data_IF_836054434493
#
_entry.id   IF_836054434493
#
_cell.length_a   1.000
_cell.length_b   1.000
_cell.length_c   1.000
_cell.angle_alpha   90.00
_cell.angle_beta   90.00
_cell.angle_gamma   90.00
#
_symmetry.space_group_name_H-M   'P 1'
#
loop_
_entity.id
_entity.type
_entity.pdbx_description
1 polymer ?
#
# COMPACT_ATOMS: atom_id res chain seq x y z
N UNK A 1 -12.74 17.82 -9.19
CA UNK A 1 -11.61 18.53 -8.71
C UNK A 1 -10.57 18.78 -9.47
N UNK A 2 -10.30 20.08 -10.32
CA UNK A 2 -9.55 20.06 -11.11
C UNK A 2 -7.80 20.19 -10.73
N UNK A 3 -6.99 19.08 -11.61
CA UNK A 3 -5.96 19.73 -11.73
C UNK A 3 -5.03 20.10 -12.39
N UNK A 4 -3.95 20.90 -12.05
CA UNK A 4 -3.56 22.48 -12.78
C UNK A 4 -2.00 21.53 -13.32
N UNK A 5 -1.54 22.15 -14.48
CA UNK A 5 -0.39 22.01 -15.02
C UNK A 5 0.20 23.41 -15.62
N UNK A 6 1.21 23.56 -15.13
CA UNK A 6 1.89 24.55 -16.07
C UNK A 6 2.90 24.36 -16.76
N UNK A 7 2.94 23.77 -18.32
CA UNK A 7 3.78 23.75 -18.86
C UNK A 7 5.48 24.73 -19.24
N UNK A 8 6.65 23.97 -18.98
CA UNK A 8 7.98 25.01 -19.08
C UNK A 8 8.87 23.57 -20.38
N UNK A 9 8.96 24.95 -20.63
CA UNK A 9 10.66 24.66 -21.82
C UNK A 9 12.05 24.93 -21.36
N UNK A 10 12.59 23.79 -21.60
CA UNK A 10 14.06 24.49 -21.34
C UNK A 10 14.77 24.26 -23.37
N UNK A 11 15.22 25.40 -23.20
CA UNK A 11 15.88 25.55 -24.65
C UNK A 11 17.28 25.50 -24.33
N UNK A 12 18.28 24.61 -25.26
CA UNK A 12 19.77 24.52 -25.14
C UNK A 12 20.13 24.34 -25.82
N UNK A 13 21.32 24.67 -26.78
CA UNK A 13 22.15 24.16 -28.16
C UNK A 13 23.02 22.91 -27.30
N UNK A 14 23.06 21.78 -28.06
CA UNK A 14 23.49 20.51 -27.62
C UNK A 14 24.95 20.67 -28.80
N UNK A 15 25.97 20.44 -28.30
CA UNK A 15 27.57 20.14 -28.63
C UNK A 15 27.70 18.99 -29.49
N UNK A 16 27.21 17.49 -28.92
CA UNK A 16 26.75 16.44 -29.42
C UNK A 16 25.71 16.38 -31.05
N UNK A 17 25.44 17.39 -31.03
CA UNK A 17 24.79 17.45 -32.49
C UNK A 17 24.98 18.70 -32.62
N UNK A 18 26.03 19.10 -32.78
CA UNK A 18 26.68 20.61 -33.83
C UNK A 18 25.72 21.70 -33.58
N UNK A 19 26.11 22.17 -32.09
CA UNK A 19 25.46 22.97 -31.27
C UNK A 19 23.58 23.27 -31.89
N UNK A 20 22.93 22.06 -32.19
CA UNK A 20 21.52 22.34 -32.73
C UNK A 20 20.69 22.76 -31.50
N UNK A 21 19.86 23.27 -31.55
CA UNK A 21 18.42 23.95 -30.74
C UNK A 21 17.97 22.51 -30.36
N UNK A 22 17.82 22.48 -28.97
CA UNK A 22 17.30 20.98 -28.37
C UNK A 22 16.13 21.57 -27.49
N UNK A 23 14.99 21.41 -27.40
CA UNK A 23 13.66 21.83 -26.47
C UNK A 23 13.28 20.83 -25.22
N UNK A 24 13.73 20.88 -24.38
CA UNK A 24 13.14 19.71 -23.58
C UNK A 24 12.02 20.50 -22.45
N UNK A 25 10.75 19.47 -22.66
CA UNK A 25 9.47 19.48 -22.32
C UNK A 25 9.50 19.39 -20.20
N UNK A 26 8.85 20.13 -19.62
CA UNK A 26 8.52 19.77 -18.57
C UNK A 26 7.41 20.58 -17.84
N UNK A 27 6.42 19.77 -16.86
CA UNK A 27 5.53 20.65 -16.40
C UNK A 27 5.82 20.72 -14.42
N UNK A 28 4.89 21.54 -14.19
CA UNK A 28 4.97 21.68 -12.98
C UNK A 28 3.78 21.35 -12.16
N UNK A 29 3.37 20.69 -11.55
CA UNK A 29 1.86 19.92 -11.32
C UNK A 29 1.44 20.34 -9.75
N UNK A 30 0.37 21.60 -9.84
CA UNK A 30 -0.52 21.39 -7.93
C UNK A 30 -0.80 20.72 -8.11
N UNK A 31 -0.77 20.45 -6.74
CA UNK A 31 -1.66 19.50 -5.89
C UNK A 31 -3.56 20.60 -5.50
N UNK A 32 -4.22 20.13 -6.15
CA UNK A 32 -5.40 20.96 -5.51
C UNK A 32 -6.15 21.09 -4.62
N UNK A 33 -5.68 20.21 -3.20
CA UNK A 33 -5.99 20.12 -2.24
C UNK A 33 -5.06 21.01 -1.38
N UNK A 34 -3.86 20.57 -1.71
CA UNK A 34 -2.36 21.24 -0.58
C UNK A 34 -1.71 22.30 -0.95
N UNK A 35 -2.10 23.15 -2.43
CA UNK A 35 -1.37 23.75 -3.04
C UNK A 35 0.08 23.54 -2.91
N UNK A 36 0.76 22.26 -2.99
CA UNK A 36 1.89 21.35 -3.11
C UNK A 36 2.40 21.50 -4.70
N UNK A 37 3.38 21.75 -5.10
CA UNK A 37 3.68 21.67 -6.51
C UNK A 37 4.74 20.63 -6.78
N UNK A 38 4.97 19.70 -7.75
CA UNK A 38 5.71 18.48 -7.99
C UNK A 38 6.05 19.23 -9.40
N UNK A 39 7.33 18.84 -9.80
CA UNK A 39 7.73 19.15 -11.16
C UNK A 39 8.19 17.50 -11.67
N UNK A 40 7.82 17.75 -12.93
CA UNK A 40 7.49 16.00 -13.87
C UNK A 40 8.72 16.42 -14.96
N UNK A 41 9.48 15.82 -15.27
CA UNK A 41 10.84 16.39 -16.05
C UNK A 41 10.87 15.21 -17.35
N UNK A 42 11.06 15.46 -18.56
CA UNK A 42 10.82 14.67 -19.53
C UNK A 42 12.13 14.08 -20.45
N UNK A 43 13.23 14.50 -19.81
CA UNK A 43 14.34 14.42 -20.30
C UNK A 43 15.03 12.80 -20.64
N UNK A 44 14.27 12.14 -19.48
CA UNK A 44 14.51 10.55 -18.87
C UNK A 44 13.46 9.56 -19.18
N UNK A 45 13.36 8.65 -20.26
CA UNK A 45 12.82 7.54 -20.02
C UNK A 45 13.24 6.44 -19.26
N UNK A 46 12.68 6.36 -18.48
CA UNK A 46 13.24 5.24 -17.21
C UNK A 46 12.10 3.83 -17.87
N UNK A 47 13.33 2.82 -18.66
CA UNK A 47 13.10 1.94 -19.00
C UNK A 47 12.49 1.01 -17.51
N UNK A 48 11.59 0.42 -17.60
CA UNK A 48 11.51 -0.20 -16.41
C UNK A 48 10.80 -1.93 -16.63
N UNK A 49 11.90 -2.90 -16.27
CA UNK A 49 11.84 -4.04 -16.75
C UNK A 49 10.48 -4.51 -15.80
N UNK A 50 9.41 -4.94 -15.91
CA UNK A 50 8.64 -5.17 -15.32
C UNK A 50 8.75 -6.94 -15.09
N UNK A 51 9.40 -6.82 -13.47
CA UNK A 51 9.76 -7.93 -12.36
C UNK A 51 8.35 -9.39 -13.20
N UNK A 52 8.99 -10.14 -13.43
CA UNK A 52 7.80 -11.57 -13.09
C UNK A 52 7.39 -12.06 -11.54
N UNK A 53 6.60 -11.23 -11.18
CA UNK A 53 6.06 -11.17 -9.60
C UNK A 53 5.94 -12.88 -9.25
N UNK A 54 5.42 -13.85 -10.50
CA UNK A 54 5.22 -14.69 -10.40
C UNK A 54 6.10 -15.90 -9.72
N UNK A 55 7.53 -15.95 -10.47
CA UNK A 55 8.63 -16.22 -10.12
C UNK A 55 8.90 -15.91 -8.90
N UNK A 56 9.03 -14.73 -8.23
CA UNK A 56 9.11 -14.71 -6.85
C UNK A 56 8.81 -15.21 -6.13
N UNK A 57 7.19 -14.80 -5.85
CA UNK A 57 5.82 -15.62 -5.15
C UNK A 57 6.05 -17.24 -5.53
N UNK A 58 6.34 -18.08 -6.45
CA UNK A 58 6.07 -19.30 -6.65
C UNK A 58 6.94 -20.23 -5.97
N UNK A 59 6.36 -21.47 -5.02
CA UNK A 59 6.58 -22.03 -3.62
C UNK A 59 6.97 -21.27 -2.61
N UNK A 60 6.84 -19.78 -2.27
CA UNK A 60 6.91 -19.35 -0.83
C UNK A 60 5.56 -19.61 -0.27
N UNK A 61 4.28 -20.26 -0.76
CA UNK A 61 3.06 -20.62 0.53
C UNK A 61 3.55 -21.37 1.32
N UNK A 62 4.58 -22.30 1.01
CA UNK A 62 5.23 -23.90 1.96
C UNK A 62 5.36 -23.17 3.14
N UNK A 63 5.74 -21.78 2.88
CA UNK A 63 6.15 -21.45 4.81
C UNK A 63 5.92 -20.10 4.93
N UNK A 64 4.75 -19.62 3.91
CA UNK A 64 4.16 -17.68 4.33
C UNK A 64 3.35 -18.32 5.57
N UNK A 65 3.11 -17.41 6.78
CA UNK A 65 2.42 -17.38 8.01
C UNK A 65 0.59 -16.93 7.42
N UNK A 66 0.54 -16.40 6.38
CA UNK A 66 -0.52 -15.58 5.68
C UNK A 66 -1.69 -16.14 5.17
N UNK A 67 -0.78 -17.56 4.78
CA UNK A 67 -1.39 -18.55 3.99
C UNK A 67 -2.88 -19.26 4.74
N UNK A 68 -4.32 -19.37 4.29
CA UNK A 68 -5.42 -19.60 5.13
C UNK A 68 -5.22 -20.79 5.87
N UNK A 69 -4.07 -22.08 5.54
CA UNK A 69 -3.89 -23.13 5.95
C UNK A 69 -3.13 -23.30 7.18
N UNK A 70 -2.59 -21.32 7.64
CA UNK A 70 -1.21 -21.25 8.51
C UNK A 70 -1.70 -20.19 9.48
N UNK A 71 -2.66 -18.88 8.96
CA UNK A 71 -2.51 -17.98 9.64
C UNK A 71 -3.14 -18.12 11.04
N UNK A 72 -4.45 -19.35 11.33
CA UNK A 72 -4.72 -19.63 12.59
C UNK A 72 -4.03 -20.07 13.52
N UNK A 73 -2.82 -20.67 12.77
CA UNK A 73 -2.15 -21.67 13.61
C UNK A 73 -0.56 -20.98 14.21
N UNK A 74 -0.24 -19.94 13.20
CA UNK A 74 1.01 -19.62 13.63
C UNK A 74 1.29 -18.21 14.02
N UNK A 75 -0.10 -17.40 13.56
CA UNK A 75 -0.03 -15.87 13.89
C UNK A 75 -0.23 -15.51 15.36
N UNK A 76 0.33 -14.69 15.84
CA UNK A 76 -0.53 -13.92 17.44
C UNK A 76 -1.33 -14.08 18.04
N UNK A 77 -2.28 -13.78 19.10
CA UNK A 77 -3.75 -14.09 19.22
C UNK A 77 -3.44 -12.68 20.32
N UNK A 78 -4.15 -11.52 19.97
CA UNK A 78 -4.48 -10.51 21.36
C UNK A 78 -5.11 -11.23 22.01
N UNK A 79 -4.84 -10.78 23.24
CA UNK A 79 -4.94 -10.68 24.90
C UNK A 79 -7.15 -10.91 25.10
N UNK A 80 -7.39 -11.57 25.86
CA UNK A 80 -8.84 -12.24 25.22
C UNK A 80 -9.77 -10.92 26.21
N UNK A 81 -9.05 -9.55 26.90
CA UNK A 81 -10.04 -8.74 27.44
C UNK A 81 -9.78 -7.31 26.26
N UNK A 82 -8.91 -7.76 25.39
CA UNK A 82 -8.98 -6.90 24.02
C UNK A 82 -10.17 -7.07 22.93
N UNK A 83 -9.40 -8.69 22.34
CA UNK A 83 -10.27 -10.03 21.59
C UNK A 83 -10.59 -10.83 21.89
N UNK A 84 -11.60 -10.93 22.50
CA UNK A 84 -11.87 -12.59 23.05
C UNK A 84 -11.62 -13.80 22.36
N UNK A 85 -12.06 -13.42 21.41
CA UNK A 85 -11.76 -14.26 20.21
C UNK A 85 -10.07 -14.82 19.84
N UNK A 86 -9.30 -13.71 20.09
CA UNK A 86 -7.62 -13.86 19.68
C UNK A 86 -7.68 -13.01 18.58
N UNK A 87 -8.08 -13.08 17.63
CA UNK A 87 -8.64 -12.67 16.20
C UNK A 87 -9.64 -12.46 15.45
N UNK A 88 -9.79 -11.17 15.31
CA UNK A 88 -10.68 -10.87 13.71
C UNK A 88 -10.97 -11.90 12.78
N UNK A 89 -12.07 -11.97 12.24
CA UNK A 89 -12.24 -12.50 10.83
C UNK A 89 -13.53 -11.99 10.63
N UNK A 90 -13.26 -11.76 8.72
CA UNK A 90 -14.73 -11.28 8.22
C UNK A 90 -14.50 -11.29 7.02
N UNK A 91 -15.50 -12.71 6.45
CA UNK A 91 -15.04 -13.93 5.24
C UNK A 91 -13.90 -14.31 4.94
N UNK A 92 -12.71 -14.30 4.50
CA UNK A 92 -11.23 -14.88 4.35
C UNK A 92 -10.58 -13.59 4.91
N UNK A 93 -10.50 -12.61 5.34
CA UNK A 93 -9.58 -11.98 5.83
C UNK A 93 -9.64 -11.81 7.37
N UNK A 94 -8.46 -11.66 7.84
CA UNK A 94 -7.89 -12.00 9.17
C UNK A 94 -6.94 -10.99 9.90
N UNK A 95 -7.12 -10.29 11.41
CA UNK A 95 -6.47 -9.47 11.78
C UNK A 95 -6.08 -9.65 13.03
N UNK A 96 -4.92 -10.16 12.88
CA UNK A 96 -4.02 -10.40 14.22
C UNK A 96 -2.79 -9.45 15.02
N UNK A 97 -2.49 -9.72 16.33
CA UNK A 97 -1.05 -9.12 16.82
C UNK A 97 0.12 -9.10 15.34
N UNK A 98 0.67 -7.49 15.19
CA UNK A 98 1.78 -7.69 14.91
C UNK A 98 2.90 -8.48 15.48
N UNK A 99 3.90 -8.92 14.95
CA UNK A 99 4.94 -9.75 16.35
C UNK A 99 6.41 -8.77 16.21
N UNK A 100 5.91 -7.63 15.34
CA UNK A 100 7.30 -5.97 15.62
C UNK A 100 6.32 -4.93 15.66
N UNK A 101 5.57 -4.63 16.72
CA UNK A 101 4.68 -3.65 16.48
C UNK A 101 5.55 -2.27 16.71
N UNK A 102 4.92 -1.05 16.27
CA UNK A 102 5.62 0.26 16.19
C UNK A 102 4.93 0.68 17.52
N UNK A 103 3.98 0.25 18.14
CA UNK A 103 2.97 0.98 19.37
C UNK A 103 2.30 0.38 20.20
N UNK A 104 1.95 0.32 21.10
CA UNK A 104 1.12 -0.32 21.95
C UNK A 104 -0.18 -1.50 21.68
N UNK A 105 -0.40 -1.49 20.57
CA UNK A 105 -1.83 -1.91 19.92
C UNK A 105 -1.37 -2.02 18.32
N UNK A 106 -0.50 -2.78 18.16
CA UNK A 106 0.12 -2.82 16.82
C UNK A 106 -0.67 -3.95 15.92
N UNK A 107 -1.36 -4.13 15.00
CA UNK A 107 -2.26 -5.38 13.90
C UNK A 107 -1.87 -5.25 12.87
N UNK A 108 -1.56 -6.68 12.37
CA UNK A 108 -2.06 -6.70 10.35
C UNK A 108 -2.78 -7.31 10.20
N UNK A 109 -3.79 -7.19 8.92
CA UNK A 109 -4.50 -7.60 8.47
C UNK A 109 -4.22 -8.26 7.23
N UNK A 110 -4.80 -9.25 6.87
CA UNK A 110 -4.56 -9.95 5.40
C UNK A 110 -5.45 -9.47 4.31
N UNK A 111 -5.11 -9.09 3.22
CA UNK A 111 -7.14 -9.04 2.22
C UNK A 111 -7.44 -10.36 1.71
N UNK A 112 -7.32 -11.30 2.39
CA UNK A 112 -8.17 -12.75 2.18
C UNK A 112 -7.44 -13.83 2.44
N UNK A 113 -7.68 -15.16 1.94
CA UNK A 113 -7.27 -16.61 1.67
C UNK A 113 -5.79 -16.67 0.69
N UNK A 114 -5.55 -15.50 -0.30
CA UNK A 114 -5.39 -15.48 -1.26
C UNK A 114 -3.66 -15.23 -0.88
N UNK A 115 -2.04 -16.20 -1.50
CA UNK A 115 -1.06 -16.38 -1.04
C UNK A 115 -0.83 -15.12 -1.33
N UNK A 116 -0.97 -14.76 -2.49
CA UNK A 116 -0.62 -13.51 -3.99
C UNK A 116 -1.93 -12.85 -4.11
N UNK A 117 -1.75 -11.01 -4.11
CA UNK A 117 -2.99 -10.66 -4.79
C UNK A 117 -1.86 -9.83 -5.54
N UNK A 118 -1.94 -10.16 -7.49
CA UNK A 118 -1.54 -9.00 -8.36
C UNK A 118 -1.85 -7.51 -8.04
N UNK A 119 -1.02 -6.47 -8.17
CA UNK A 119 -1.98 -5.17 -8.07
C UNK A 119 -2.83 -4.57 -8.98
N UNK A 120 -2.74 -5.17 -9.86
CA UNK A 120 -3.85 -5.48 -11.44
C UNK A 120 -5.28 -5.68 -10.45
N UNK A 121 -5.10 -6.31 -9.23
CA UNK A 121 -6.42 -7.20 -9.11
C UNK A 121 -7.04 -6.38 -7.94
N UNK A 122 -6.26 -5.39 -7.38
CA UNK A 122 -6.88 -5.06 -6.27
C UNK A 122 -7.72 -3.59 -6.36
N UNK A 123 -9.32 -4.43 -6.38
CA UNK A 123 -10.46 -3.75 -6.93
C UNK A 123 -10.76 -2.73 -5.85
N UNK A 124 -11.35 -1.45 -6.39
CA UNK A 124 -12.16 -0.76 -5.64
C UNK A 124 -12.73 -1.50 -4.33
N UNK A 125 -13.98 -2.10 -4.69
CA UNK A 125 -14.56 -3.38 -3.60
C UNK A 125 -13.38 -4.18 -2.33
N UNK A 126 -12.49 -4.35 -3.14
CA UNK A 126 -11.75 -5.73 -1.93
C UNK A 126 -11.03 -4.50 -1.36
N UNK A 127 -10.47 -2.94 -1.56
CA UNK A 127 -9.81 -2.43 -0.66
C UNK A 127 -10.93 -1.33 0.08
N UNK A 128 -12.01 -1.37 -0.14
CA UNK A 128 -13.11 -1.23 0.32
C UNK A 128 -13.89 -1.98 1.64
N UNK A 129 -13.56 -3.19 1.37
CA UNK A 129 -13.95 -4.22 2.11
C UNK A 129 -12.46 -4.33 3.26
N UNK A 130 -11.57 -4.38 2.71
CA UNK A 130 -9.96 -4.14 3.49
C UNK A 130 -10.18 -3.26 4.61
N UNK A 131 -10.37 -2.10 4.27
CA UNK A 131 -10.03 -0.91 5.22
C UNK A 131 -11.68 -0.83 6.17
N UNK A 132 -12.90 -1.49 5.47
CA UNK A 132 -13.65 -1.28 6.06
C UNK A 132 -13.46 -2.35 7.47
N UNK A 133 -12.93 -3.00 7.23
CA UNK A 133 -12.40 -4.09 8.11
C UNK A 133 -11.32 -3.90 9.34
N UNK A 134 -10.49 -3.03 8.40
CA UNK A 134 -10.05 -2.62 9.63
C UNK A 134 -10.47 -1.57 10.84
N UNK A 135 -11.64 -0.70 10.07
CA UNK A 135 -12.20 0.16 11.08
C UNK A 135 -12.84 -0.41 11.80
N UNK A 136 -13.32 -1.41 11.54
CA UNK A 136 -14.51 -2.37 12.70
C UNK A 136 -13.75 -2.97 13.55
N UNK A 137 -11.95 -3.34 13.59
CA UNK A 137 -11.00 -3.35 14.62
C UNK A 137 -10.95 -2.33 15.40
N UNK A 138 -10.86 -1.01 14.75
CA UNK A 138 -10.36 0.31 15.46
C UNK A 138 -11.69 0.73 16.69
N UNK A 139 -12.73 0.74 15.81
CA UNK A 139 -14.07 0.66 16.71
C UNK A 139 -14.05 0.08 17.43
N UNK A 140 -13.98 -1.71 17.82
CA UNK A 140 -13.69 -2.99 18.97
C UNK A 140 -13.13 -2.54 19.79
N UNK A 141 -11.68 -2.30 19.65
CA UNK A 141 -10.81 -1.71 20.49
C UNK A 141 -11.08 -0.59 21.19
N UNK A 142 -11.51 0.64 20.41
CA UNK A 142 -12.15 1.48 21.30
C UNK A 142 -13.94 0.98 22.35
N UNK A 143 -14.04 0.79 21.78
CA UNK A 143 -15.04 -0.09 22.83
C UNK A 143 -14.51 -0.88 24.03
N UNK A 144 -12.95 -1.30 24.22
CA UNK A 144 -12.98 -2.15 25.24
C UNK A 144 -12.57 -1.20 26.22
N UNK A 145 -12.42 0.65 25.89
CA UNK A 145 -11.99 1.43 27.15
C UNK A 145 -10.82 1.25 27.37
N UNK A 146 -9.54 0.54 26.44
CA UNK A 146 -8.38 0.17 26.50
C UNK A 146 -7.33 1.48 26.42
N UNK A 147 -6.35 2.35 27.74
CA UNK A 147 -6.53 3.57 27.86
C UNK A 147 -5.55 3.91 26.90
N UNK A 148 -5.32 3.28 26.03
CA UNK A 148 -4.22 3.26 24.86
C UNK A 148 -5.23 3.25 23.44
N UNK A 149 -6.55 3.11 23.10
CA UNK A 149 -7.56 3.32 22.59
C UNK A 149 -7.78 4.84 21.81
N UNK A 150 -6.92 5.57 22.22
CA UNK A 150 -7.29 6.96 21.20
C UNK A 150 -6.54 7.32 20.35
#
# INVERSE_FOLDING_TARGET
>A
MKFEAIKKETVMLNPQKDMAEQRIPSEIRIDPLTGRTARICHFMKLQWEKPDFNALVSGTESWCPFCADKVHVVTPCFPKDLIPEGRLQKDDMVIFPNTAPYDSIGAVATFGARHYIPMTEFTPTLMASAFGFALDFFRRIESTGHPESV
#
